data_IF_461265266988
#
_entry.id   IF_461265266988
#
_cell.length_a   1.000
_cell.length_b   1.000
_cell.length_c   1.000
_cell.angle_alpha   90.00
_cell.angle_beta   90.00
_cell.angle_gamma   90.00
#
_symmetry.space_group_name_H-M   'P 1'
#
loop_
_entity.id
_entity.type
_entity.pdbx_description
1 polymer ?
#
# COMPACT_ATOMS: atom_id res chain seq x y z
N UNK A 1 -6.75 -47.21 31.51
CA UNK A 1 -5.54 -46.06 32.25
C UNK A 1 -4.94 -45.46 30.91
N UNK A 2 -5.96 -44.18 30.21
CA UNK A 2 -5.46 -43.33 29.67
C UNK A 2 -5.97 -42.29 29.57
N UNK A 3 -4.66 -40.80 29.90
CA UNK A 3 -4.92 -40.23 30.40
C UNK A 3 -5.29 -38.70 29.28
N UNK A 4 -6.75 -38.42 28.94
CA UNK A 4 -6.93 -37.47 27.99
C UNK A 4 -6.23 -36.33 28.65
N UNK A 5 -5.25 -35.86 28.14
CA UNK A 5 -4.07 -34.37 28.92
C UNK A 5 -5.19 -33.48 28.06
N UNK A 6 -5.83 -32.18 28.65
CA UNK A 6 -6.28 -31.23 28.11
C UNK A 6 -5.65 -30.18 27.73
N UNK A 7 -4.56 -29.96 27.31
CA UNK A 7 -3.52 -28.93 27.36
C UNK A 7 -3.02 -28.58 26.22
N UNK A 8 -3.29 -29.54 25.86
CA UNK A 8 -2.70 -28.73 24.21
C UNK A 8 -4.07 -28.13 23.50
N UNK A 9 -5.36 -27.65 23.65
CA UNK A 9 -6.16 -27.28 23.09
C UNK A 9 -6.06 -25.76 23.90
N UNK A 10 -5.71 -25.28 24.72
CA UNK A 10 -5.62 -24.44 25.93
C UNK A 10 -4.01 -23.81 25.27
N UNK A 11 -3.30 -24.63 25.07
CA UNK A 11 -1.73 -23.58 24.50
C UNK A 11 -1.78 -23.18 23.15
N UNK A 12 -2.92 -23.86 22.35
CA UNK A 12 -2.78 -23.32 20.42
C UNK A 12 -4.30 -22.37 20.78
N UNK A 13 -5.10 -21.95 21.72
CA UNK A 13 -5.95 -20.80 21.60
C UNK A 13 -5.05 -19.88 22.59
N UNK A 14 -4.10 -19.54 23.48
CA UNK A 14 -3.36 -18.50 23.93
C UNK A 14 -2.16 -18.01 23.03
N UNK A 15 -1.86 -19.16 21.91
CA UNK A 15 -0.48 -18.72 21.12
C UNK A 15 -1.76 -17.61 20.25
N UNK A 16 -2.99 -18.06 19.37
CA UNK A 16 -3.40 -17.70 18.67
C UNK A 16 -3.91 -16.41 18.86
N UNK A 17 -4.41 -15.97 19.99
CA UNK A 17 -4.82 -14.59 20.00
C UNK A 17 -4.24 -13.59 20.33
N UNK A 18 -2.91 -13.55 19.52
CA UNK A 18 -2.34 -12.37 19.21
C UNK A 18 -2.57 -12.15 17.76
N UNK A 19 -3.96 -12.47 17.19
CA UNK A 19 -4.61 -12.22 16.16
C UNK A 19 -4.82 -10.50 16.60
N UNK A 20 -4.38 -9.35 16.03
CA UNK A 20 -4.73 -8.10 16.41
C UNK A 20 -5.84 -8.04 16.41
N UNK A 21 -6.71 -7.84 17.05
CA UNK A 21 -7.70 -7.34 16.13
C UNK A 21 -8.01 -5.88 15.46
N UNK A 22 -7.93 -6.09 13.89
CA UNK A 22 -7.51 -4.70 13.49
C UNK A 22 -8.28 -3.83 13.73
N UNK A 23 -7.75 -2.93 14.63
CA UNK A 23 -8.76 -1.98 15.05
C UNK A 23 -8.58 -0.26 14.05
N UNK A 24 -9.91 -0.15 13.53
CA UNK A 24 -9.80 0.88 12.45
C UNK A 24 -8.42 1.52 12.65
N UNK A 25 -7.91 2.13 14.18
CA UNK A 25 -6.59 3.08 14.01
C UNK A 25 -5.60 2.24 13.27
N UNK A 26 -5.52 1.11 13.87
CA UNK A 26 -4.36 0.53 13.01
C UNK A 26 -4.15 0.07 11.58
N UNK A 27 -5.72 0.27 10.55
CA UNK A 27 -5.77 0.09 9.54
C UNK A 27 -5.51 1.62 9.07
N UNK A 28 -6.25 2.72 9.60
CA UNK A 28 -5.86 4.02 8.78
C UNK A 28 -3.81 3.96 9.31
N UNK A 29 -3.44 4.00 10.48
CA UNK A 29 -2.07 3.97 10.83
C UNK A 29 -1.41 2.96 9.39
N UNK A 30 -1.77 2.12 9.00
CA UNK A 30 -1.32 1.06 8.26
C UNK A 30 -1.02 2.15 6.16
N UNK A 31 -2.31 2.29 6.19
CA UNK A 31 -2.56 3.41 5.44
C UNK A 31 -1.67 4.25 4.84
N UNK A 32 -1.42 5.24 6.15
CA UNK A 32 -0.69 6.38 6.17
C UNK A 32 0.94 5.61 5.97
N UNK A 33 1.04 4.75 6.60
CA UNK A 33 2.79 4.67 6.50
C UNK A 33 2.65 3.53 5.24
N UNK A 34 1.95 3.25 4.62
CA UNK A 34 2.08 2.59 3.02
C UNK A 34 2.45 3.60 1.78
N UNK A 35 1.75 4.93 2.11
CA UNK A 35 1.62 6.03 1.84
C UNK A 35 2.78 6.52 1.49
N UNK A 36 3.15 6.89 2.96
CA UNK A 36 4.73 7.14 3.56
C UNK A 36 5.57 6.51 2.33
N UNK A 37 6.08 5.16 2.66
CA UNK A 37 6.49 4.09 1.81
C UNK A 37 6.38 4.17 0.58
N UNK A 38 5.25 4.87 0.03
CA UNK A 38 5.59 5.06 -1.41
C UNK A 38 5.90 6.27 -1.69
N UNK A 39 6.27 6.95 -1.25
CA UNK A 39 7.00 8.57 -0.85
C UNK A 39 8.20 8.93 -1.04
N UNK A 40 8.46 7.89 0.21
CA UNK A 40 10.30 7.57 -0.03
C UNK A 40 10.81 6.32 -1.14
N UNK A 41 10.22 5.56 -1.29
CA UNK A 41 10.60 4.51 -2.63
C UNK A 41 10.47 5.50 -4.25
N UNK A 42 9.22 6.44 -4.09
CA UNK A 42 9.45 7.92 -5.25
C UNK A 42 10.86 8.44 -5.43
N UNK A 43 11.50 8.26 -4.10
CA UNK A 43 12.78 9.07 -4.29
C UNK A 43 13.91 8.49 -5.12
N UNK A 44 13.96 7.05 -5.13
CA UNK A 44 14.58 5.95 -5.90
C UNK A 44 13.99 5.92 -7.22
N UNK A 45 14.88 6.60 -7.74
CA UNK A 45 14.25 6.73 -9.73
C UNK A 45 15.70 6.79 -10.29
N UNK A 46 15.44 6.45 -11.53
CA UNK A 46 16.23 6.07 -12.79
C UNK A 46 15.98 6.76 -13.57
N UNK A 47 16.82 7.82 -14.48
CA UNK A 47 16.33 8.50 -15.16
C UNK A 47 16.42 8.40 -16.44
N UNK A 48 15.30 8.42 -17.36
CA UNK A 48 15.38 7.42 -19.04
C UNK A 48 15.57 8.49 -20.04
N UNK A 49 16.35 7.90 -20.94
CA UNK A 49 16.88 9.39 -21.84
C UNK A 49 15.63 9.75 -23.28
N UNK A 50 14.73 8.62 -23.29
CA UNK A 50 13.37 8.48 -24.02
C UNK A 50 12.03 9.31 -23.81
N UNK A 51 12.09 9.66 -22.51
CA UNK A 51 10.62 9.81 -21.51
C UNK A 51 10.79 10.68 -20.54
N UNK A 52 9.84 11.51 -19.99
CA UNK A 52 10.48 12.67 -18.84
C UNK A 52 9.71 11.67 -17.69
N UNK A 53 9.64 10.32 -17.38
CA UNK A 53 8.64 10.02 -16.48
C UNK A 53 10.01 8.48 -16.13
N UNK A 54 10.72 9.15 -15.03
CA UNK A 54 11.54 7.85 -14.83
C UNK A 54 11.15 6.50 -14.46
N UNK A 55 11.99 5.23 -14.41
CA UNK A 55 11.41 4.37 -13.50
C UNK A 55 11.97 4.80 -11.90
N UNK A 56 10.78 4.63 -11.17
CA UNK A 56 10.62 4.64 -9.62
C UNK A 56 10.41 3.42 -8.79
N UNK A 57 10.74 3.41 -7.19
CA UNK A 57 10.77 2.88 -6.68
C UNK A 57 8.89 2.55 -5.65
N UNK A 58 8.21 3.58 -6.92
CA UNK A 58 6.63 3.70 -6.41
C UNK A 58 5.84 2.62 -6.74
N UNK A 59 6.13 1.77 -7.95
CA UNK A 59 5.83 0.56 -8.05
C UNK A 59 5.75 -0.55 -7.50
N UNK A 60 7.09 -0.66 -6.95
CA UNK A 60 6.92 -1.69 -5.84
C UNK A 60 6.07 -1.70 -4.74
N UNK A 61 6.34 -0.10 -4.07
CA UNK A 61 5.34 0.01 -2.85
C UNK A 61 3.88 0.14 -2.82
N UNK A 62 3.69 0.15 -4.15
CA UNK A 62 1.73 0.52 -4.41
C UNK A 62 1.74 -1.14 -4.50
N UNK A 63 2.16 -2.26 -5.02
CA UNK A 63 2.04 -3.58 -5.31
C UNK A 63 2.03 -4.49 -4.24
N UNK A 64 3.29 -3.72 -2.97
CA UNK A 64 3.41 -4.11 -1.77
C UNK A 64 2.01 -3.68 -1.03
N UNK A 65 1.76 -2.50 -1.41
CA UNK A 65 0.56 -2.16 -0.49
C UNK A 65 -1.07 -2.75 -0.40
N UNK A 66 -0.90 -2.56 -2.33
CA UNK A 66 -2.08 -4.03 -2.63
C UNK A 66 -2.24 -5.16 -1.66
N UNK A 67 -0.75 -5.89 -2.11
CA UNK A 67 -0.43 -7.08 -1.29
C UNK A 67 -0.36 -7.31 0.06
N UNK A 68 -0.23 -6.25 0.65
CA UNK A 68 -0.09 -6.28 2.36
C UNK A 68 -1.49 -5.89 3.18
N UNK A 69 -2.13 -5.34 2.63
CA UNK A 69 -3.38 -4.16 3.11
C UNK A 69 -4.47 -4.70 2.61
N UNK A 70 -4.61 -5.21 1.41
CA UNK A 70 -5.91 -5.89 0.43
C UNK A 70 -6.52 -4.67 -0.27
N UNK A 71 -7.75 -5.02 -1.04
CA UNK A 71 -7.86 -4.29 -1.88
C UNK A 71 -8.21 -2.70 -1.41
N UNK A 72 -9.18 -2.85 -0.67
CA UNK A 72 -9.73 -1.44 0.02
C UNK A 72 -8.85 -0.58 0.37
N UNK A 73 -7.84 -0.82 1.39
CA UNK A 73 -6.73 -0.14 2.30
C UNK A 73 -5.76 -0.33 1.16
N UNK A 74 -5.29 -0.94 0.59
CA UNK A 74 -4.12 -0.34 -0.35
C UNK A 74 -4.69 0.37 -1.33
N UNK A 75 -5.71 0.47 -2.24
CA UNK A 75 -6.54 1.77 -3.14
C UNK A 75 -6.32 2.62 -2.05
N UNK A 76 -7.33 2.77 -0.88
CA UNK A 76 -6.75 4.10 0.05
C UNK A 76 -5.71 4.64 0.26
N UNK A 77 -4.45 3.78 0.71
CA UNK A 77 -3.21 4.24 0.47
C UNK A 77 -2.61 4.87 -0.65
N UNK A 78 -2.60 4.57 -1.23
CA UNK A 78 -2.41 5.29 -3.35
C UNK A 78 -2.84 6.40 -3.12
N UNK A 79 -4.78 6.58 -2.97
CA UNK A 79 -5.39 7.36 -3.30
C UNK A 79 -4.97 8.49 -2.25
N UNK A 80 -4.26 8.34 -1.21
CA UNK A 80 -3.40 9.30 -0.34
C UNK A 80 -2.63 10.45 -0.48
N UNK A 81 -1.49 8.72 -0.46
CA UNK A 81 -0.51 9.50 -1.59
C UNK A 81 -0.59 10.36 -2.44
N UNK A 82 -1.58 10.06 -3.67
CA UNK A 82 -1.91 11.11 -4.59
C UNK A 82 -2.42 12.02 -4.36
N UNK A 83 -3.42 12.17 -3.39
CA UNK A 83 -4.01 13.38 -3.04
C UNK A 83 -3.10 14.16 -2.20
N UNK A 84 -2.14 13.74 -1.25
CA UNK A 84 -0.84 14.33 -0.61
C UNK A 84 -0.08 15.17 -1.48
N UNK A 85 0.18 14.58 -2.47
CA UNK A 85 1.34 15.31 -3.57
C UNK A 85 0.36 16.24 -4.65
N UNK A 86 -1.13 16.02 -5.25
CA UNK A 86 -2.04 17.03 -5.48
C UNK A 86 -2.18 18.75 -4.55
N UNK A 87 -2.06 18.05 -3.00
CA UNK A 87 -1.95 19.59 -2.50
C UNK A 87 -0.75 20.46 -2.21
N UNK A 88 0.13 19.40 -2.97
CA UNK A 88 1.49 20.10 -3.11
C UNK A 88 2.62 19.99 -2.54
N UNK A 89 2.33 18.81 -1.32
CA UNK A 89 3.40 18.18 -0.31
C UNK A 89 4.76 17.36 -1.91
N UNK A 90 5.90 17.36 -1.57
CA UNK A 90 7.08 17.05 -2.14
C UNK A 90 7.23 15.60 -2.28
N UNK A 91 5.92 14.94 -2.36
CA UNK A 91 6.16 13.18 -2.34
C UNK A 91 6.70 12.46 -3.75
N UNK A 92 6.35 13.32 -4.63
CA UNK A 92 6.47 12.76 -6.00
C UNK A 92 8.14 12.76 -6.31
N UNK A 93 8.27 11.64 -7.20
CA UNK A 93 9.48 11.69 -7.57
C UNK A 93 10.33 12.82 -7.79
N UNK A 94 11.56 12.82 -7.23
CA UNK A 94 12.64 14.15 -7.03
C UNK A 94 11.63 15.33 -6.29
N UNK A 95 11.24 15.41 -5.44
CA UNK A 95 10.75 16.07 -4.19
C UNK A 95 9.37 16.79 -5.41
N UNK A 96 8.84 16.55 -6.19
CA UNK A 96 8.18 16.86 -7.06
C UNK A 96 6.46 16.63 -6.32
N UNK A 97 5.54 18.06 -6.47
CA UNK A 97 4.24 18.09 -6.08
C UNK A 97 3.30 18.94 -6.78
N UNK A 98 2.05 19.10 -6.25
CA UNK A 98 1.02 20.15 -6.90
C UNK A 98 0.25 19.65 -8.50
N UNK A 99 -0.55 20.28 -8.69
CA UNK A 99 -1.77 19.71 -9.31
C UNK A 99 -1.14 19.97 -10.95
N UNK A 100 0.01 20.50 -11.66
CA UNK A 100 0.74 20.76 -12.31
C UNK A 100 1.34 19.19 -12.78
N UNK A 101 1.94 18.80 -12.08
CA UNK A 101 2.67 17.02 -11.89
C UNK A 101 1.23 16.35 -12.03
N UNK A 102 0.26 16.36 -11.60
CA UNK A 102 -0.56 15.17 -11.23
C UNK A 102 -1.33 15.20 -12.70
N UNK A 103 -1.55 16.00 -13.45
CA UNK A 103 -2.27 16.74 -14.23
C UNK A 103 -1.52 16.71 -15.71
N UNK A 104 -0.07 16.30 -15.55
CA UNK A 104 1.24 16.58 -16.28
C UNK A 104 0.95 14.66 -17.01
N UNK A 105 2.47 14.00 -17.66
CA UNK A 105 2.61 13.19 -18.09
C UNK A 105 2.33 12.02 -17.31
N UNK A 106 2.50 12.14 -16.13
CA UNK A 106 2.36 11.37 -14.34
C UNK A 106 1.19 10.91 -14.39
N UNK A 107 -0.02 11.30 -14.96
CA UNK A 107 -1.50 11.25 -14.81
C UNK A 107 -1.66 10.20 -14.26
N UNK A 108 -1.42 9.16 -15.56
CA UNK A 108 -2.22 8.11 -15.76
C UNK A 108 -1.01 6.81 -14.51
N UNK A 109 0.05 7.33 -14.38
CA UNK A 109 0.80 6.16 -13.36
C UNK A 109 0.35 6.11 -12.08
N UNK A 110 -0.31 7.72 -11.84
CA UNK A 110 -1.06 8.10 -10.59
C UNK A 110 -2.22 6.80 -10.56
N UNK A 111 -3.17 7.36 -11.39
CA UNK A 111 -4.77 6.50 -11.45
C UNK A 111 -4.17 5.17 -11.19
N UNK A 112 -3.64 4.93 -12.10
CA UNK A 112 -2.78 3.04 -12.50
C UNK A 112 -2.22 2.09 -11.07
N UNK A 113 -1.55 3.27 -10.19
CA UNK A 113 -1.46 2.96 -8.67
C UNK A 113 -2.44 2.55 -7.94
N UNK A 114 -3.15 3.33 -7.82
CA UNK A 114 -4.55 2.71 -7.16
C UNK A 114 -5.21 2.16 -7.55
N UNK A 115 -5.58 1.87 -8.77
CA UNK A 115 -6.35 1.07 -9.59
C UNK A 115 -5.24 -0.46 -9.28
N UNK A 116 -4.28 -0.45 -9.66
CA UNK A 116 -2.92 -1.86 -9.18
C UNK A 116 -3.05 -2.25 -7.47
N UNK A 117 -2.91 -1.30 -6.80
CA UNK A 117 -2.97 -1.56 -5.62
C UNK A 117 -4.11 -2.42 -5.23
N UNK A 118 -5.56 -1.85 -5.77
CA UNK A 118 -6.49 -2.46 -5.75
C UNK A 118 -6.80 -4.02 -6.28
N UNK A 119 -6.82 -4.17 -7.57
CA UNK A 119 -6.51 -5.20 -8.27
C UNK A 119 -5.56 -6.14 -7.47
N UNK A 120 -4.47 -5.89 -7.30
CA UNK A 120 -3.36 -6.70 -6.57
C UNK A 120 -4.15 -7.20 -5.12
N UNK A 121 -4.66 -6.62 -4.44
CA UNK A 121 -5.46 -6.64 -2.96
C UNK A 121 -6.61 -7.78 -3.41
N UNK A 122 -7.29 -7.49 -4.46
CA UNK A 122 -8.46 -8.30 -4.37
C UNK A 122 -7.72 -9.77 -5.17
N UNK A 123 -7.10 -9.85 -6.06
CA UNK A 123 -6.35 -11.02 -5.94
C UNK A 123 -5.81 -11.93 -5.05
N UNK A 124 -5.19 -10.84 -4.09
CA UNK A 124 -4.99 -11.53 -2.60
C UNK A 124 -6.05 -12.04 -1.37
N UNK A 125 -7.48 -11.45 -2.01
CA UNK A 125 -8.18 -12.06 -1.03
C UNK A 125 -9.55 -13.00 -1.76
N UNK A 126 -8.60 -12.84 -2.71
CA UNK A 126 -9.69 -14.50 -3.84
C UNK A 126 -11.32 -14.66 -4.11
N UNK A 127 -11.29 -12.63 -3.64
CA UNK A 127 -13.57 -12.33 -3.41
C UNK A 127 -13.53 -12.52 -5.33
N UNK A 128 -14.77 -13.35 -5.95
CA UNK A 128 -15.30 -12.86 -6.75
C UNK A 128 -15.83 -11.57 -7.02
N UNK A 129 -16.16 -10.58 -7.95
CA UNK A 129 -17.02 -9.41 -7.80
C UNK A 129 -18.47 -9.90 -7.27
#
# INVERSE_FOLDING_TARGET
MSRHEPWSRTLSTLVSSRILPRSRALTVALVVAFAALTAVLAQLRIPLWFTPVPITGQTFAVLLAGLALGARAGAASQALYVAAGAVGLPVFQGGQGGWSYVTGPTLGYLVGFIAAAALVGRLRTGQPG
#
